data_IF_124475039509
#
_entry.id   IF_124475039509
#
_cell.length_a   1.000
_cell.length_b   1.000
_cell.length_c   1.000
_cell.angle_alpha   90.00
_cell.angle_beta   90.00
_cell.angle_gamma   90.00
#
_symmetry.space_group_name_H-M   'P 1'
#
loop_
_entity.id
_entity.type
_entity.pdbx_description
1 polymer ?
#
# COMPACT_ATOMS: atom_id res chain seq x y z
N UNK A 1 36.73 -20.55 13.55
CA UNK A 1 37.40 -21.70 12.58
C UNK A 1 36.41 -21.35 10.77
N UNK A 2 36.61 -20.41 10.04
CA UNK A 2 35.97 -20.67 9.13
C UNK A 2 36.21 -21.90 7.77
N UNK A 3 36.00 -22.87 7.99
CA UNK A 3 36.93 -23.94 7.20
C UNK A 3 36.61 -23.79 5.78
N UNK A 4 38.05 -23.79 5.39
CA UNK A 4 38.62 -23.35 4.06
C UNK A 4 37.63 -24.30 2.93
N UNK A 5 37.39 -25.16 2.81
CA UNK A 5 36.67 -25.97 1.99
C UNK A 5 35.48 -25.57 1.53
N UNK A 6 34.64 -24.78 2.37
CA UNK A 6 33.20 -24.21 1.97
C UNK A 6 33.63 -23.33 0.91
N UNK A 7 35.18 -22.39 0.92
CA UNK A 7 34.79 -21.27 -0.02
C UNK A 7 35.44 -21.66 -1.29
N UNK A 8 36.09 -22.82 -1.43
CA UNK A 8 36.34 -23.53 -2.47
C UNK A 8 35.33 -24.24 -3.05
N UNK A 9 34.46 -24.77 -2.70
CA UNK A 9 33.10 -25.27 -2.90
C UNK A 9 32.35 -24.26 -3.71
N UNK A 10 32.19 -23.29 -3.38
CA UNK A 10 30.88 -22.27 -3.45
C UNK A 10 32.14 -21.46 -4.97
N UNK A 11 33.25 -21.68 -5.00
CA UNK A 11 33.69 -20.67 -6.02
C UNK A 11 34.01 -21.63 -7.52
N UNK A 12 34.06 -23.11 -6.75
CA UNK A 12 34.05 -24.19 -7.91
C UNK A 12 32.84 -24.20 -8.54
N UNK A 13 31.45 -24.27 -7.70
CA UNK A 13 30.13 -23.87 -8.15
C UNK A 13 29.53 -22.67 -8.97
N UNK A 14 30.09 -21.88 -8.89
CA UNK A 14 30.60 -20.48 -9.54
C UNK A 14 30.71 -21.03 -11.09
N UNK A 15 32.16 -21.12 -10.72
CA UNK A 15 33.06 -21.47 -12.20
C UNK A 15 32.60 -22.37 -12.89
N UNK A 16 32.01 -23.48 -12.72
CA UNK A 16 31.09 -24.21 -13.09
C UNK A 16 29.61 -24.32 -13.76
N UNK A 17 28.94 -23.07 -12.96
CA UNK A 17 28.11 -22.37 -13.58
C UNK A 17 28.31 -21.71 -14.71
N UNK A 18 29.18 -20.51 -14.21
CA UNK A 18 30.00 -19.65 -15.28
C UNK A 18 30.22 -20.49 -16.50
N UNK A 19 31.31 -21.89 -16.66
CA UNK A 19 31.28 -22.74 -17.55
C UNK A 19 30.45 -23.21 -18.24
N UNK A 20 29.03 -23.86 -17.88
CA UNK A 20 27.83 -23.56 -17.93
C UNK A 20 27.01 -23.01 -19.20
N UNK A 21 27.24 -21.79 -18.74
CA UNK A 21 26.83 -20.63 -19.34
C UNK A 21 27.71 -20.50 -20.92
N UNK A 22 28.95 -20.63 -20.78
CA UNK A 22 29.78 -20.48 -21.51
C UNK A 22 29.86 -21.36 -22.68
N UNK A 23 29.13 -22.86 -22.11
CA UNK A 23 29.17 -23.89 -23.61
C UNK A 23 27.67 -24.00 -23.48
N UNK A 24 26.86 -22.78 -23.76
CA UNK A 24 26.21 -23.34 -24.73
C UNK A 24 26.09 -22.79 -26.02
N UNK A 25 25.95 -23.80 -26.71
CA UNK A 25 26.91 -23.83 -27.82
C UNK A 25 25.44 -22.86 -28.67
N UNK A 26 25.89 -21.53 -28.62
CA UNK A 26 25.48 -20.58 -30.17
C UNK A 26 24.46 -21.47 -31.16
N UNK A 27 24.54 -22.12 -31.36
CA UNK A 27 23.88 -23.22 -32.42
C UNK A 27 22.09 -23.05 -32.60
N UNK A 28 21.86 -22.61 -31.78
CA UNK A 28 20.64 -22.77 -31.43
C UNK A 28 20.11 -21.48 -32.00
N UNK A 29 20.68 -20.81 -33.09
CA UNK A 29 20.08 -19.93 -33.64
C UNK A 29 20.47 -19.85 -35.21
N UNK A 30 20.47 -21.09 -35.91
CA UNK A 30 20.75 -21.21 -37.25
C UNK A 30 19.71 -21.75 -38.09
N UNK A 31 19.23 -20.89 -39.65
CA UNK A 31 18.40 -21.59 -40.41
C UNK A 31 18.85 -22.92 -40.76
N UNK A 32 17.78 -23.75 -41.47
CA UNK A 32 18.41 -24.51 -41.88
C UNK A 32 18.06 -24.92 -43.14
N UNK A 33 19.12 -25.16 -44.74
CA UNK A 33 18.81 -25.18 -45.36
C UNK A 33 19.40 -26.88 -46.16
N UNK A 34 18.06 -27.30 -46.49
CA UNK A 34 18.40 -28.43 -47.34
C UNK A 34 18.29 -28.44 -48.73
N UNK A 35 19.39 -28.67 -49.54
CA UNK A 35 19.70 -29.02 -50.52
C UNK A 35 18.83 -30.41 -51.37
N UNK A 36 18.71 -30.05 -52.99
CA UNK A 36 18.03 -30.96 -53.44
C UNK A 36 19.05 -32.50 -53.51
N UNK A 37 20.31 -32.62 -52.87
CA UNK A 37 21.29 -33.51 -53.65
C UNK A 37 21.46 -34.31 -51.68
N UNK A 38 20.30 -33.66 -50.84
CA UNK A 38 20.56 -34.11 -49.43
C UNK A 38 21.56 -33.49 -48.27
N UNK A 39 22.05 -32.64 -48.69
CA UNK A 39 23.13 -31.77 -48.25
C UNK A 39 22.54 -31.02 -47.33
N UNK A 40 22.48 -30.81 -46.07
CA UNK A 40 21.97 -29.47 -44.96
C UNK A 40 23.15 -28.23 -44.77
N UNK A 41 22.95 -27.15 -45.00
CA UNK A 41 23.38 -26.12 -44.61
C UNK A 41 22.88 -25.20 -43.46
N UNK A 42 23.60 -25.28 -42.15
CA UNK A 42 23.33 -24.70 -41.08
C UNK A 42 24.11 -23.36 -41.11
N UNK A 43 23.01 -22.09 -41.29
CA UNK A 43 23.58 -20.62 -40.91
C UNK A 43 22.43 -19.87 -41.18
N UNK A 44 23.09 -18.38 -40.77
CA UNK A 44 21.85 -17.37 -41.27
C UNK A 44 21.71 -16.97 -42.24
N UNK A 45 20.98 -16.96 -42.68
CA UNK A 45 20.16 -16.39 -43.75
C UNK A 45 20.20 -14.90 -43.81
N UNK A 46 21.37 -14.29 -44.72
CA UNK A 46 21.54 -12.59 -44.22
C UNK A 46 20.67 -12.00 -45.98
N UNK A 47 20.67 -12.92 -46.95
CA UNK A 47 19.67 -12.50 -48.12
C UNK A 47 18.94 -12.99 -48.66
N UNK A 48 17.86 -12.92 -49.58
CA UNK A 48 17.09 -13.88 -50.36
C UNK A 48 16.45 -13.21 -51.28
N UNK A 49 16.90 -13.64 -52.22
CA UNK A 49 16.76 -12.97 -53.32
C UNK A 49 15.91 -14.15 -54.31
N UNK A 50 15.34 -13.95 -55.75
CA UNK A 50 14.34 -14.90 -56.69
C UNK A 50 15.13 -15.91 -57.39
N UNK A 51 16.65 -15.60 -57.41
CA UNK A 51 17.45 -16.63 -58.09
C UNK A 51 18.69 -17.17 -57.06
N UNK A 52 19.03 -16.30 -55.89
CA UNK A 52 20.36 -16.67 -55.03
C UNK A 52 19.99 -16.63 -53.79
N UNK A 53 20.28 -17.17 -52.86
CA UNK A 53 20.65 -17.02 -51.46
C UNK A 53 21.69 -17.05 -50.80
N UNK A 54 21.88 -16.18 -49.87
CA UNK A 54 23.12 -15.66 -49.40
C UNK A 54 23.53 -16.05 -47.86
N UNK A 55 23.82 -17.19 -47.54
CA UNK A 55 23.72 -17.82 -45.45
C UNK A 55 25.07 -17.80 -45.51
N UNK A 56 25.41 -17.29 -44.44
CA UNK A 56 26.73 -16.85 -43.35
C UNK A 56 26.42 -17.95 -42.49
N UNK A 57 27.59 -18.69 -42.81
CA UNK A 57 27.87 -20.40 -41.83
C UNK A 57 29.19 -20.22 -40.73
N UNK A 58 28.96 -19.87 -39.78
CA UNK A 58 29.85 -20.19 -39.19
C UNK A 58 31.15 -21.54 -39.20
N UNK A 59 32.69 -20.97 -39.12
CA UNK A 59 32.98 -21.99 -39.85
C UNK A 59 35.02 -21.82 -38.65
N UNK A 60 34.77 -22.66 -37.34
CA UNK A 60 35.94 -22.25 -36.59
C UNK A 60 35.30 -21.06 -35.73
N UNK A 61 36.18 -20.51 -35.61
CA UNK A 61 36.29 -18.82 -35.33
C UNK A 61 35.59 -18.03 -35.93
N UNK A 62 35.97 -17.89 -37.62
CA UNK A 62 35.14 -17.29 -38.60
C UNK A 62 33.75 -17.77 -38.74
N UNK A 63 33.74 -16.52 -39.63
CA UNK A 63 32.67 -16.80 -40.57
C UNK A 63 32.12 -16.16 -42.45
N UNK A 64 32.03 -17.52 -42.90
CA UNK A 64 31.80 -17.15 -44.62
C UNK A 64 30.43 -17.01 -44.99
N UNK A 65 30.60 -15.95 -46.17
CA UNK A 65 29.17 -16.13 -46.65
C UNK A 65 29.15 -17.40 -48.29
N UNK A 66 28.34 -17.74 -48.05
CA UNK A 66 27.69 -18.82 -49.12
C UNK A 66 26.78 -18.23 -49.96
N UNK A 67 27.29 -18.71 -51.53
CA UNK A 67 25.96 -18.25 -51.90
C UNK A 67 25.55 -19.37 -52.48
N UNK A 68 23.90 -19.44 -52.76
CA UNK A 68 23.25 -20.86 -53.28
C UNK A 68 22.38 -20.79 -54.23
N UNK A 69 22.33 -21.04 -55.31
CA UNK A 69 20.79 -20.81 -56.27
C UNK A 69 19.71 -21.37 -55.89
N UNK A 70 18.71 -20.75 -55.70
CA UNK A 70 17.57 -21.11 -55.28
C UNK A 70 17.09 -22.28 -55.94
N UNK A 71 17.31 -23.01 -57.10
CA UNK A 71 16.96 -24.18 -58.01
C UNK A 71 17.47 -25.51 -57.00
N UNK A 72 18.82 -25.41 -55.92
CA UNK A 72 19.67 -26.50 -55.28
C UNK A 72 18.68 -26.62 -54.13
N UNK A 73 17.91 -25.37 -53.65
CA UNK A 73 16.99 -25.49 -52.53
C UNK A 73 16.21 -26.25 -52.38
N UNK A 74 16.37 -27.56 -51.35
CA UNK A 74 14.58 -28.49 -51.41
C UNK A 74 13.88 -27.82 -50.28
N UNK A 75 13.97 -27.39 -48.76
CA UNK A 75 13.90 -26.35 -48.11
C UNK A 75 14.65 -26.53 -47.03
N UNK A 76 13.70 -24.76 -46.73
CA UNK A 76 14.05 -23.88 -46.00
C UNK A 76 13.50 -23.99 -44.33
N UNK A 77 14.03 -24.29 -43.52
CA UNK A 77 13.62 -24.19 -41.99
C UNK A 77 14.46 -22.93 -41.39
N UNK A 78 13.53 -21.88 -41.85
CA UNK A 78 13.98 -20.75 -41.21
C UNK A 78 13.58 -20.27 -39.58
N UNK A 79 14.63 -20.45 -38.65
CA UNK A 79 14.35 -20.13 -36.99
C UNK A 79 13.18 -18.53 -37.21
N UNK A 80 12.25 -19.26 -36.16
CA UNK A 80 11.18 -18.17 -35.64
C UNK A 80 11.81 -16.67 -35.38
N UNK A 81 11.83 -15.63 -35.91
CA UNK A 81 12.32 -14.77 -35.18
C UNK A 81 12.30 -14.81 -33.19
N UNK A 82 13.30 -14.23 -32.83
CA UNK A 82 12.49 -13.94 -31.42
C UNK A 82 11.59 -12.79 -31.38
N UNK A 83 11.22 -12.64 -30.42
CA UNK A 83 10.09 -12.15 -29.95
C UNK A 83 10.77 -10.62 -29.49
N UNK A 84 11.92 -10.15 -29.04
CA UNK A 84 12.85 -9.39 -28.98
C UNK A 84 13.10 -8.81 -30.30
N UNK A 85 13.64 -9.30 -31.47
CA UNK A 85 13.97 -9.39 -32.58
C UNK A 85 12.83 -8.58 -33.36
N UNK A 86 11.52 -9.20 -33.53
CA UNK A 86 10.46 -8.42 -34.12
C UNK A 86 10.03 -7.13 -33.36
N UNK A 87 10.25 -7.15 -31.91
CA UNK A 87 10.19 -5.68 -31.88
C UNK A 87 11.10 -4.43 -31.95
N UNK A 88 12.51 -5.09 -32.15
CA UNK A 88 13.34 -4.21 -32.90
C UNK A 88 13.20 -3.56 -34.09
N UNK A 89 12.75 -4.77 -34.99
CA UNK A 89 12.37 -4.14 -36.38
C UNK A 89 11.27 -3.71 -36.95
N UNK A 90 9.97 -3.89 -35.94
CA UNK A 90 9.19 -2.74 -35.74
C UNK A 90 9.24 -1.55 -34.92
N UNK A 91 10.15 -1.27 -34.28
CA UNK A 91 10.65 -0.02 -33.90
C UNK A 91 11.26 0.84 -35.11
N UNK A 92 12.44 0.33 -36.02
CA UNK A 92 13.08 0.53 -36.99
C UNK A 92 12.39 1.38 -37.70
N UNK A 93 11.28 0.26 -38.51
CA UNK A 93 10.04 0.72 -39.39
C UNK A 93 9.43 1.91 -38.47
N UNK A 94 8.63 1.75 -37.54
CA UNK A 94 8.28 3.27 -37.29
C UNK A 94 9.12 4.65 -36.48
N UNK A 95 10.28 4.01 -36.65
CA UNK A 95 11.53 5.11 -36.28
C UNK A 95 11.42 6.23 -37.92
N UNK A 96 11.75 4.99 -38.73
CA UNK A 96 11.84 5.53 -40.08
C UNK A 96 10.54 6.62 -40.92
N UNK A 97 9.70 6.23 -40.37
CA UNK A 97 8.67 6.32 -40.89
C UNK A 97 8.28 8.07 -39.83
N UNK A 98 8.36 8.03 -39.20
CA UNK A 98 8.25 9.16 -37.79
C UNK A 98 9.27 10.12 -38.23
N UNK A 99 10.60 9.69 -38.48
CA UNK A 99 11.61 10.60 -39.37
C UNK A 99 11.05 11.51 -40.37
N UNK A 100 10.53 10.40 -41.42
CA UNK A 100 10.30 10.74 -42.71
C UNK A 100 9.10 12.03 -42.27
N UNK A 101 8.36 11.72 -41.74
CA UNK A 101 6.76 12.60 -41.67
C UNK A 101 7.22 14.09 -41.30
N UNK A 102 8.12 13.78 -40.03
CA UNK A 102 8.12 15.49 -39.81
C UNK A 102 7.32 16.06 -38.49
N UNK A 103 6.18 15.27 -38.50
CA UNK A 103 4.49 15.65 -37.91
C UNK A 103 4.60 14.67 -36.48
N UNK A 104 4.59 15.93 -35.17
CA UNK A 104 5.26 15.35 -34.09
C UNK A 104 3.87 14.05 -33.99
N UNK A 105 2.59 13.68 -34.57
CA UNK A 105 1.80 13.08 -33.69
C UNK A 105 2.39 11.67 -34.30
N UNK A 106 3.32 11.46 -35.38
CA UNK A 106 4.00 10.03 -35.56
C UNK A 106 5.11 9.88 -34.79
N UNK A 107 5.89 10.53 -33.79
CA UNK A 107 6.87 10.94 -33.14
C UNK A 107 5.40 10.39 -31.46
N UNK A 108 4.36 10.91 -31.35
CA UNK A 108 3.90 10.54 -30.40
C UNK A 108 2.99 9.02 -30.53
N UNK A 109 2.91 8.73 -31.50
CA UNK A 109 2.58 7.01 -31.93
C UNK A 109 3.84 6.55 -32.14
N UNK A 110 4.54 6.33 -32.04
CA UNK A 110 5.72 5.67 -31.98
C UNK A 110 5.77 5.27 -30.47
N UNK A 111 6.02 6.61 -29.77
CA UNK A 111 5.96 6.84 -27.97
C UNK A 111 4.83 5.60 -27.45
N UNK A 112 3.89 5.91 -28.16
CA UNK A 112 2.41 4.77 -27.47
C UNK A 112 2.77 3.47 -27.39
N UNK A 113 3.07 3.38 -28.59
CA UNK A 113 3.59 1.78 -28.65
C UNK A 113 4.72 1.61 -28.16
N UNK A 114 5.99 1.77 -28.26
CA UNK A 114 7.38 2.29 -27.08
C UNK A 114 6.73 1.46 -25.69
N UNK A 115 5.75 2.28 -25.36
CA UNK A 115 5.04 2.81 -23.63
C UNK A 115 4.55 1.04 -23.50
N UNK A 116 3.83 0.63 -24.64
CA UNK A 116 2.94 -1.09 -24.60
C UNK A 116 3.93 -2.02 -24.73
N UNK A 117 5.04 -2.18 -25.42
CA UNK A 117 6.24 -2.63 -25.58
C UNK A 117 6.81 -3.23 -24.16
N UNK A 118 6.85 -1.64 -23.12
CA UNK A 118 7.58 -1.99 -21.94
C UNK A 118 9.00 -1.37 -22.35
N UNK A 119 9.46 -0.62 -23.53
CA UNK A 119 10.47 0.11 -24.20
C UNK A 119 10.18 1.68 -23.52
N UNK A 120 10.28 1.76 -22.21
CA UNK A 120 10.37 3.07 -21.53
C UNK A 120 11.85 4.43 -21.87
N UNK A 121 13.19 3.90 -22.35
CA UNK A 121 13.96 4.54 -22.86
C UNK A 121 13.31 5.14 -24.29
N UNK A 122 13.33 4.39 -25.19
CA UNK A 122 12.83 4.97 -26.35
C UNK A 122 11.37 5.54 -26.22
N UNK A 123 10.48 5.02 -25.54
CA UNK A 123 9.41 6.12 -25.41
C UNK A 123 9.98 7.46 -25.25
N UNK A 124 10.41 7.73 -24.01
CA UNK A 124 10.66 9.20 -23.48
C UNK A 124 11.32 9.59 -24.43
N UNK A 125 12.26 8.94 -25.24
CA UNK A 125 13.16 9.62 -26.47
C UNK A 125 12.19 10.10 -27.49
N UNK A 126 11.48 9.60 -27.88
CA UNK A 126 9.97 9.81 -28.75
C UNK A 126 9.03 10.60 -28.14
N UNK A 127 8.83 10.81 -26.79
CA UNK A 127 8.13 11.59 -26.92
C UNK A 127 8.93 13.27 -26.55
N UNK A 128 9.97 13.24 -26.23
CA UNK A 128 10.91 14.23 -26.36
C UNK A 128 11.19 14.73 -27.56
N UNK A 129 11.24 14.24 -28.63
CA UNK A 129 11.35 14.55 -30.26
C UNK A 129 9.77 15.13 -30.40
N UNK A 130 8.76 14.53 -29.76
CA UNK A 130 7.59 15.11 -30.60
C UNK A 130 7.32 16.28 -29.83
N UNK A 131 7.87 16.73 -28.41
CA UNK A 131 7.66 17.47 -27.70
C UNK A 131 8.12 18.84 -28.63
N UNK A 132 9.55 18.88 -29.27
CA UNK A 132 10.04 19.97 -29.62
C UNK A 132 9.32 19.96 -31.06
N UNK A 133 9.00 18.94 -31.76
CA UNK A 133 8.41 19.51 -32.94
C UNK A 133 7.10 20.17 -32.86
N UNK A 134 6.35 19.84 -31.45
CA UNK A 134 4.95 20.45 -31.35
C UNK A 134 5.19 22.25 -30.89
N UNK A 135 6.19 21.93 -30.14
CA UNK A 135 6.94 23.63 -29.95
C UNK A 135 7.14 24.45 -31.23
N UNK A 136 8.00 24.08 -31.66
CA UNK A 136 8.06 24.20 -33.37
C UNK A 136 6.99 24.82 -33.97
N UNK A 137 5.75 24.02 -34.14
CA UNK A 137 4.74 23.96 -34.90
C UNK A 137 3.42 25.20 -34.46
N UNK A 138 3.60 25.17 -32.95
CA UNK A 138 2.69 26.07 -32.19
C UNK A 138 3.26 27.02 -31.97
N UNK A 139 4.75 27.96 -31.80
CA UNK A 139 5.58 28.71 -32.81
C UNK A 139 5.46 29.70 -34.13
N UNK A 140 5.18 28.55 -34.80
CA UNK A 140 5.14 29.40 -36.17
C UNK A 140 3.34 29.94 -36.34
N UNK A 141 2.62 29.15 -35.63
CA UNK A 141 1.02 28.98 -35.87
C UNK A 141 0.95 30.82 -34.91
N UNK A 142 1.76 30.36 -34.16
CA UNK A 142 1.62 31.83 -32.87
C UNK A 142 -0.21 32.26 -32.31
N UNK A 143 -1.15 31.17 -32.77
CA UNK A 143 -2.41 31.57 -32.64
C UNK A 143 -2.65 30.76 -30.95
N UNK A 144 -3.99 31.24 -30.38
CA UNK A 144 -4.54 30.91 -28.98
C UNK A 144 -4.91 29.25 -29.32
N UNK A 145 -5.16 28.49 -29.83
CA UNK A 145 -5.70 27.51 -30.40
C UNK A 145 -4.69 26.54 -30.82
N UNK A 146 -3.69 26.64 -31.06
CA UNK A 146 -2.47 26.02 -30.79
C UNK A 146 -1.51 25.80 -29.70
N UNK A 147 -1.70 27.32 -29.28
CA UNK A 147 -1.08 26.86 -27.92
C UNK A 147 -1.75 26.46 -26.97
N UNK A 148 -3.16 26.24 -27.09
CA UNK A 148 -4.02 25.45 -26.16
C UNK A 148 -4.02 24.06 -26.61
N UNK A 149 -3.45 23.50 -27.75
CA UNK A 149 -3.63 22.14 -28.43
C UNK A 149 -2.30 21.65 -27.90
N UNK A 150 -1.47 22.74 -27.67
CA UNK A 150 -0.03 21.72 -27.08
C UNK A 150 0.12 21.76 -25.85
N UNK A 151 -0.35 22.91 -24.96
CA UNK A 151 -0.42 22.72 -23.71
C UNK A 151 -1.55 21.59 -23.09
N UNK A 152 -2.55 21.09 -23.54
CA UNK A 152 -3.61 19.55 -23.48
C UNK A 152 -2.32 18.89 -23.97
N UNK A 153 -1.57 18.62 -24.33
CA UNK A 153 -0.93 17.70 -24.87
C UNK A 153 -0.20 16.99 -24.09
N UNK A 154 1.02 18.36 -23.54
CA UNK A 154 2.05 18.46 -22.45
C UNK A 154 1.09 17.64 -21.09
N UNK A 155 -0.28 18.18 -20.86
CA UNK A 155 -0.56 17.75 -19.51
C UNK A 155 -0.76 16.19 -19.77
N UNK A 156 -1.49 15.73 -20.58
CA UNK A 156 -1.58 13.93 -21.13
C UNK A 156 -0.39 13.24 -21.15
N UNK A 157 0.84 13.94 -21.53
CA UNK A 157 2.73 13.51 -21.28
C UNK A 157 2.97 13.94 -20.30
N UNK A 158 2.16 14.37 -19.36
CA UNK A 158 2.73 14.51 -18.02
C UNK A 158 4.00 15.70 -17.98
N UNK A 159 3.71 16.51 -18.99
CA UNK A 159 5.05 17.81 -19.08
C UNK A 159 4.37 18.81 -18.57
N UNK A 160 4.50 18.87 -17.33
CA UNK A 160 3.61 19.82 -16.54
C UNK A 160 4.16 21.47 -16.38
N UNK A 161 5.46 21.12 -16.60
CA UNK A 161 6.11 22.97 -16.70
C UNK A 161 6.16 23.80 -18.03
N UNK A 162 6.13 22.73 -18.98
CA UNK A 162 6.27 22.99 -20.53
C UNK A 162 4.48 23.58 -20.09
N UNK A 163 3.57 22.60 -20.14
CA UNK A 163 2.33 23.06 -19.87
C UNK A 163 1.56 24.25 -19.47
N UNK A 164 2.41 24.59 -18.32
CA UNK A 164 2.07 25.95 -17.63
C UNK A 164 2.81 27.11 -18.31
N UNK A 165 3.64 27.04 -18.72
CA UNK A 165 4.42 28.22 -20.10
C UNK A 165 3.74 28.11 -20.85
N UNK A 166 3.23 27.35 -21.57
CA UNK A 166 1.42 27.00 -22.71
C UNK A 166 0.68 27.75 -22.30
N UNK A 167 -0.09 26.98 -21.07
CA UNK A 167 -1.17 28.10 -20.82
C UNK A 167 -0.90 30.26 -20.64
N UNK A 168 0.25 30.05 -19.89
CA UNK A 168 0.16 31.20 -19.87
C UNK A 168 0.66 32.21 -21.14
N UNK A 169 1.25 31.45 -22.05
CA UNK A 169 1.16 32.59 -23.17
C UNK A 169 -0.18 32.04 -23.84
N UNK A 170 -0.52 31.26 -23.88
CA UNK A 170 -3.01 31.14 -23.96
C UNK A 170 -3.42 32.84 -23.23
N UNK A 171 -3.26 32.94 -22.27
CA UNK A 171 -3.67 33.68 -20.89
C UNK A 171 -2.92 35.25 -21.77
N UNK A 172 -1.68 35.06 -22.18
CA UNK A 172 -1.90 36.40 -22.54
C UNK A 172 -1.79 36.32 -24.50
N UNK A 173 -2.21 35.92 -25.24
CA UNK A 173 -3.01 36.01 -25.97
C UNK A 173 -4.72 36.13 -26.24
N UNK A 174 -5.08 35.68 -25.10
CA UNK A 174 -6.79 35.32 -24.80
C UNK A 174 -7.02 35.10 -23.68
N UNK A 175 -6.92 36.56 -22.59
CA UNK A 175 -6.69 36.85 -21.39
C UNK A 175 -8.49 35.91 -20.64
N UNK A 176 -9.38 36.06 -21.68
CA UNK A 176 -10.44 35.25 -21.09
C UNK A 176 -10.85 33.93 -21.58
N UNK A 177 -9.76 33.08 -21.80
CA UNK A 177 -9.59 31.57 -21.56
C UNK A 177 -9.82 30.80 -20.74
N UNK A 178 -11.28 30.31 -20.53
CA UNK A 178 -11.79 29.82 -19.20
C UNK A 178 -10.66 27.92 -19.41
N UNK A 179 -9.94 27.59 -19.92
CA UNK A 179 -9.64 26.66 -20.04
C UNK A 179 -7.94 26.86 -19.56
N UNK A 180 -7.37 27.45 -19.83
CA UNK A 180 -5.86 28.03 -19.85
C UNK A 180 -5.90 28.49 -18.30
N UNK A 181 -7.38 29.66 -18.27
CA UNK A 181 -6.87 30.35 -16.14
C UNK A 181 -6.98 29.28 -15.42
N UNK A 182 -8.56 28.11 -15.48
CA UNK A 182 -8.53 26.65 -15.06
C UNK A 182 -7.24 25.87 -14.43
N UNK A 183 -6.72 25.75 -15.51
CA UNK A 183 -5.25 24.89 -15.36
C UNK A 183 -4.28 25.60 -14.71
N UNK A 184 -4.01 27.21 -14.43
CA UNK A 184 -3.07 27.80 -13.85
C UNK A 184 -3.75 28.31 -12.19
N UNK A 185 -5.13 27.67 -11.96
CA UNK A 185 -5.91 27.55 -10.56
C UNK A 185 -6.77 28.85 -10.43
N UNK A 186 -6.63 29.22 -11.59
CA UNK A 186 -7.94 30.82 -11.17
C UNK A 186 -9.31 29.65 -11.61
N UNK A 187 -10.32 30.76 -10.81
CA UNK A 187 -11.49 30.43 -11.00
C UNK A 187 -13.01 31.77 -11.28
N UNK A 188 -13.66 31.48 -11.74
CA UNK A 188 -14.31 32.63 -12.60
C UNK A 188 -15.21 33.22 -11.12
N UNK A 189 -15.53 34.01 -10.27
CA UNK A 189 -16.09 34.28 -10.03
C UNK A 189 -16.35 36.35 -9.85
N UNK A 190 -18.23 36.32 -9.90
CA UNK A 190 -18.77 37.67 -10.29
C UNK A 190 -17.91 38.37 -11.58
N UNK A 191 -17.79 37.62 -12.46
CA UNK A 191 -17.19 38.03 -14.10
C UNK A 191 -15.89 38.43 -13.71
N UNK A 192 -15.10 37.97 -12.26
CA UNK A 192 -13.64 38.48 -12.88
C UNK A 192 -12.76 37.20 -12.27
N UNK A 193 -11.49 36.92 -12.60
CA UNK A 193 -10.77 35.85 -12.24
C UNK A 193 -10.15 36.29 -11.47
N UNK A 194 -9.74 34.85 -10.76
CA UNK A 194 -9.26 35.19 -9.02
C UNK A 194 -8.64 33.71 -8.93
N UNK A 195 -7.36 33.78 -8.29
CA UNK A 195 -6.78 32.29 -7.26
C UNK A 195 -7.64 31.68 -6.88
N UNK A 196 -8.03 30.36 -6.58
CA UNK A 196 -8.78 29.41 -6.03
C UNK A 196 -8.68 29.84 -4.19
N UNK A 197 -7.19 30.69 -3.66
CA UNK A 197 -7.37 30.77 -2.41
C UNK A 197 -7.65 32.44 -2.39
N UNK A 198 -7.99 33.39 -3.27
CA UNK A 198 -8.35 34.48 -2.99
C UNK A 198 -10.22 34.71 -2.99
N UNK A 199 -10.51 33.41 -3.90
CA UNK A 199 -11.78 33.19 -3.61
C UNK A 199 -12.37 32.54 -2.27
N UNK A 200 -11.63 31.79 -1.77
CA UNK A 200 -12.05 31.43 -0.45
C UNK A 200 -11.84 32.35 0.43
N UNK A 201 -10.91 33.33 0.56
CA UNK A 201 -10.71 34.68 1.31
C UNK A 201 -12.21 35.84 0.56
N UNK A 202 -12.94 35.79 -0.05
CA UNK A 202 -13.57 36.65 -1.16
C UNK A 202 -14.94 36.12 -0.04
N UNK A 203 -15.09 34.61 -0.30
CA UNK A 203 -16.13 34.12 0.39
C UNK A 203 -16.62 34.00 1.90
N UNK A 204 -15.29 34.17 2.32
CA UNK A 204 -15.05 34.10 4.22
C UNK A 204 -15.22 35.09 4.18
N UNK A 205 -15.23 36.49 3.37
CA UNK A 205 -15.48 37.74 3.95
C UNK A 205 -16.79 38.01 3.96
N UNK A 206 -17.39 37.47 2.65
CA UNK A 206 -18.90 38.03 2.68
C UNK A 206 -19.50 36.98 2.93
N UNK A 207 -19.39 35.88 4.05
CA UNK A 207 -20.31 35.00 5.14
C UNK A 207 -19.83 35.54 6.31
N UNK A 208 -19.08 36.27 6.50
CA UNK A 208 -19.57 37.21 7.88
C UNK A 208 -19.82 38.48 7.57
N UNK A 209 -20.11 38.88 6.36
CA UNK A 209 -20.39 40.75 6.48
C UNK A 209 -22.13 40.28 6.40
N UNK A 210 -22.72 39.35 6.40
CA UNK A 210 -23.72 38.46 6.09
C UNK A 210 -24.01 38.51 7.46
N UNK A 211 -23.20 38.49 8.54
CA UNK A 211 -23.61 37.51 10.10
C UNK A 211 -23.10 36.82 10.03
N UNK A 212 -22.96 35.66 9.63
CA UNK A 212 -22.40 34.27 9.57
C UNK A 212 -20.86 34.18 10.12
N UNK A 213 -20.90 33.16 11.26
CA UNK A 213 -20.09 32.71 11.99
C UNK A 213 -19.44 31.15 11.60
N UNK A 214 -17.81 31.27 11.30
CA UNK A 214 -17.25 29.99 10.77
C UNK A 214 -16.87 29.08 12.05
N UNK A 215 -17.49 27.85 12.49
CA UNK A 215 -17.06 26.94 13.38
C UNK A 215 -16.79 25.52 12.66
N UNK A 216 -15.54 25.15 13.10
CA UNK A 216 -15.14 23.89 12.31
C UNK A 216 -15.31 23.76 11.17
N UNK A 217 -15.05 24.62 10.52
CA UNK A 217 -15.32 24.66 8.97
C UNK A 217 -16.79 24.64 8.35
N UNK A 218 -17.57 24.82 9.31
CA UNK A 218 -18.72 25.23 8.47
C UNK A 218 -19.61 26.58 8.77
N UNK A 219 -20.67 27.00 8.29
CA UNK A 219 -21.02 28.63 8.64
C UNK A 219 -22.30 28.76 9.42
N UNK A 220 -22.27 29.14 10.73
CA UNK A 220 -23.85 29.00 11.40
C UNK A 220 -23.76 30.75 11.58
N UNK A 221 -25.00 30.88 11.47
CA UNK A 221 -25.90 32.17 12.58
C UNK A 221 -25.54 32.17 13.66
N UNK A 222 -25.38 33.50 14.15
CA UNK A 222 -25.18 33.60 15.96
C UNK A 222 -25.88 32.36 16.87
N UNK A 223 -27.32 32.92 16.82
CA UNK A 223 -28.14 31.79 17.14
C UNK A 223 -27.92 30.03 16.91
N UNK A 224 -27.52 29.78 15.93
CA UNK A 224 -27.49 28.26 15.49
C UNK A 224 -25.99 27.79 16.21
N UNK A 225 -25.19 28.68 16.15
CA UNK A 225 -23.72 28.44 16.61
C UNK A 225 -23.59 28.28 18.16
N UNK A 226 -24.28 29.23 19.05
CA UNK A 226 -24.49 29.16 20.28
C UNK A 226 -25.66 28.50 20.84
N UNK A 227 -26.47 27.44 20.00
CA UNK A 227 -27.53 26.90 20.30
C UNK A 227 -26.57 24.96 20.48
N UNK A 228 -25.51 25.16 19.41
CA UNK A 228 -24.54 24.43 19.11
C UNK A 228 -23.68 23.75 20.22
N UNK A 229 -22.40 24.87 20.54
CA UNK A 229 -22.07 25.00 21.69
C UNK A 229 -22.69 24.22 23.22
N UNK A 230 -23.94 24.98 23.30
CA UNK A 230 -24.72 24.53 24.19
C UNK A 230 -25.12 22.95 24.18
N UNK A 231 -25.69 22.49 23.14
CA UNK A 231 -25.43 21.10 22.96
C UNK A 231 -24.64 20.64 22.89
N UNK A 232 -23.34 21.32 23.22
CA UNK A 232 -22.27 20.32 22.86
C UNK A 232 -22.05 20.23 24.36
N UNK A 233 -22.04 21.62 24.95
CA UNK A 233 -21.54 21.51 26.08
C UNK A 233 -22.60 20.39 27.24
N UNK A 234 -23.85 20.65 27.12
CA UNK A 234 -25.03 19.24 27.93
C UNK A 234 -24.47 18.24 27.33
N UNK A 235 -24.19 17.70 25.75
CA UNK A 235 -23.78 15.79 25.97
C UNK A 235 -22.10 15.75 27.23
N UNK A 236 -21.52 17.07 27.06
CA UNK A 236 -20.24 16.62 28.04
C UNK A 236 -20.65 16.43 29.73
N UNK A 237 -21.78 16.81 29.73
CA UNK A 237 -22.51 17.32 31.03
C UNK A 237 -23.23 15.61 31.02
N UNK A 238 -23.99 15.01 30.20
CA UNK A 238 -24.70 13.85 30.56
C UNK A 238 -23.60 12.82 30.40
N UNK A 239 -22.38 13.00 29.56
CA UNK A 239 -21.47 11.77 29.56
C UNK A 239 -20.91 11.72 31.11
N UNK A 240 -21.13 12.56 32.04
CA UNK A 240 -19.87 13.22 33.34
C UNK A 240 -21.52 12.36 34.08
N UNK A 241 -22.64 12.56 34.15
CA UNK A 241 -23.42 12.39 34.76
C UNK A 241 -23.64 10.65 34.70
N UNK A 242 -23.81 10.68 33.60
CA UNK A 242 -23.70 8.86 33.76
C UNK A 242 -22.39 8.08 34.11
N UNK A 243 -20.82 8.49 34.11
CA UNK A 243 -19.95 8.28 34.69
C UNK A 243 -20.21 8.71 36.54
N UNK A 244 -20.87 9.29 36.60
CA UNK A 244 -21.49 9.92 38.57
C UNK A 244 -22.40 8.62 38.67
N UNK A 245 -23.12 7.97 37.76
CA UNK A 245 -24.50 7.36 38.20
C UNK A 245 -23.71 5.48 38.37
N UNK A 246 -22.99 5.68 37.09
CA UNK A 246 -22.35 4.36 37.62
C UNK A 246 -21.16 4.38 38.30
N UNK A 247 -20.21 4.93 38.92
CA UNK A 247 -19.86 5.25 40.19
C UNK A 247 -20.42 4.66 41.58
N UNK A 248 -21.62 5.49 41.94
CA UNK A 248 -22.58 5.33 42.67
C UNK A 248 -23.25 3.98 42.77
N UNK A 249 -23.67 3.04 41.33
CA UNK A 249 -23.89 1.80 41.48
C UNK A 249 -23.39 1.38 41.72
N UNK A 250 -21.68 1.35 41.50
CA UNK A 250 -20.66 0.10 41.78
C UNK A 250 -20.39 0.59 43.54
N UNK A 251 -20.87 1.63 44.04
CA UNK A 251 -20.72 2.05 45.37
C UNK A 251 -21.63 1.11 46.48
N UNK A 252 -23.07 1.71 45.68
CA UNK A 252 -23.90 0.69 46.36
C UNK A 252 -24.23 -0.64 45.97
N UNK A 253 -23.35 -1.23 45.52
CA UNK A 253 -23.27 -2.55 45.70
C UNK A 253 -22.35 -3.26 46.44
N UNK A 254 -20.94 -2.60 46.06
CA UNK A 254 -20.31 -2.91 47.65
C UNK A 254 -20.40 -2.59 48.52
N UNK A 255 -21.53 -1.78 48.75
CA UNK A 255 -21.91 -1.51 50.51
C UNK A 255 -23.14 -2.55 50.90
N UNK A 256 -24.02 -3.16 49.57
CA UNK A 256 -24.65 -4.55 49.61
C UNK A 256 -23.64 -5.37 50.04
N UNK A 257 -22.52 -5.61 49.28
CA UNK A 257 -21.63 -7.08 49.76
C UNK A 257 -21.36 -6.34 50.89
N UNK A 258 -20.45 -5.58 51.57
CA UNK A 258 -20.63 -5.58 53.02
C UNK A 258 -21.10 -6.03 54.01
N UNK A 259 -22.64 -5.17 53.64
CA UNK A 259 -23.47 -5.48 54.48
C UNK A 259 -23.88 -7.62 54.95
N UNK A 260 -23.80 -8.12 53.82
CA UNK A 260 -24.13 -9.63 53.62
C UNK A 260 -23.14 -10.28 54.51
N UNK A 261 -21.42 -9.50 54.28
CA UNK A 261 -20.53 -9.98 54.76
C UNK A 261 -20.69 -10.24 56.28
N UNK A 262 -21.38 -8.84 56.91
CA UNK A 262 -21.31 -8.19 58.09
C UNK A 262 -22.49 -9.33 58.77
N UNK A 263 -23.58 -9.79 57.88
CA UNK A 263 -24.75 -10.18 58.35
C UNK A 263 -24.00 -11.80 59.03
N UNK A 264 -23.29 -12.18 58.07
CA UNK A 264 -22.67 -13.88 57.96
C UNK A 264 -22.08 -13.70 59.23
N UNK A 265 -20.97 -12.90 59.55
CA UNK A 265 -20.40 -12.92 61.14
C UNK A 265 -21.20 -12.69 61.81
N UNK A 266 -22.02 -11.48 61.61
CA UNK A 266 -22.76 -11.78 63.30
C UNK A 266 -23.47 -13.37 63.48
N UNK A 267 -23.77 -14.11 62.33
CA UNK A 267 -24.46 -15.51 62.21
C UNK A 267 -23.26 -16.12 62.97
N UNK A 268 -22.05 -16.53 62.54
CA UNK A 268 -21.11 -17.20 63.14
C UNK A 268 -21.00 -17.03 64.34
N UNK A 269 -20.65 -15.44 64.85
CA UNK A 269 -20.66 -15.50 66.00
C UNK A 269 -21.87 -15.69 67.01
N UNK A 270 -22.75 -15.46 66.90
CA UNK A 270 -24.27 -15.82 67.14
C UNK A 270 -24.05 -18.02 67.87
N UNK A 271 -23.41 -18.33 66.34
CA UNK A 271 -23.70 -19.69 66.87
C UNK A 271 -21.86 -19.99 67.69
N UNK A 272 -21.24 -19.56 67.55
CA UNK A 272 -20.04 -19.86 68.46
C UNK A 272 -20.34 -19.20 70.00
N UNK A 273 -21.00 -18.34 70.05
CA UNK A 273 -21.83 -17.72 71.30
C UNK A 273 -22.48 -19.13 72.38
N UNK A 274 -23.48 -19.61 71.57
CA UNK A 274 -24.43 -21.03 71.53
C UNK A 274 -23.59 -21.91 71.88
N UNK A 275 -22.56 -21.95 71.29
CA UNK A 275 -21.61 -23.20 71.40
C UNK A 275 -20.82 -23.11 72.64
N UNK A 276 -20.33 -22.04 72.53
CA UNK A 276 -19.40 -21.84 74.16
C UNK A 276 -20.27 -22.13 75.32
N UNK A 277 -21.70 -21.52 75.43
CA UNK A 277 -22.74 -21.55 76.14
C UNK A 277 -22.73 -23.03 76.66
N UNK A 278 -23.25 -23.91 75.49
CA UNK A 278 -23.42 -25.10 75.69
C UNK A 278 -22.21 -25.69 76.26
N UNK A 279 -20.95 -26.22 75.85
CA UNK A 279 -19.77 -26.27 76.56
C UNK A 279 -19.64 -25.88 78.31
N UNK A 280 -20.22 -24.41 78.34
CA UNK A 280 -19.76 -24.16 79.63
C UNK A 280 -20.87 -25.13 80.40
N UNK A 281 -22.09 -25.20 79.86
CA UNK A 281 -23.05 -25.83 81.07
C UNK A 281 -22.63 -27.31 81.20
N UNK A 282 -22.35 -28.09 79.64
CA UNK A 282 -21.55 -29.61 79.74
C UNK A 282 -20.10 -29.47 81.06
N UNK A 283 -19.67 -28.68 80.50
CA UNK A 283 -18.17 -28.62 82.14
C UNK A 283 -18.96 -28.45 83.58
N UNK A 284 -19.73 -27.58 83.30
CA UNK A 284 -20.34 -27.18 84.90
C UNK A 284 -21.19 -28.94 85.14
N UNK A 285 -22.03 -29.35 84.52
CA UNK A 285 -22.33 -30.81 84.74
C UNK A 285 -21.56 -31.81 84.90
N UNK A 286 -20.23 -31.87 84.56
CA UNK A 286 -19.30 -33.09 84.30
C UNK A 286 -18.48 -32.23 85.77
N UNK A 287 -18.36 -31.25 86.16
CA UNK A 287 -17.76 -30.54 87.63
C UNK A 287 -18.81 -31.15 89.18
N UNK A 288 -19.91 -31.26 88.65
CA UNK A 288 -20.68 -31.04 89.68
C UNK A 288 -21.34 -32.52 89.83
N UNK A 289 -20.73 -34.04 88.72
CA UNK A 289 -20.84 -35.13 89.08
C UNK A 289 -19.70 -34.94 89.80
N UNK A 290 -18.25 -35.11 89.34
CA UNK A 290 -17.34 -35.36 89.60
C UNK A 290 -16.95 -34.90 91.19
N UNK A 291 -17.45 -34.20 91.31
CA UNK A 291 -17.69 -33.67 93.07
C UNK A 291 -18.60 -34.27 93.99
N UNK A 292 -19.67 -34.68 93.20
CA UNK A 292 -20.43 -35.53 93.64
C UNK A 292 -19.68 -36.77 94.10
N UNK A 293 -18.96 -37.38 93.27
CA UNK A 293 -18.27 -38.59 93.29
C UNK A 293 -17.03 -38.59 94.34
N UNK A 294 -16.30 -37.63 94.36
CA UNK A 294 -15.27 -37.47 95.49
C UNK A 294 -16.01 -37.10 96.92
N UNK A 295 -16.94 -36.68 97.03
CA UNK A 295 -17.87 -36.91 98.31
C UNK A 295 -18.28 -38.31 98.76
N UNK A 296 -18.83 -38.92 97.94
CA UNK A 296 -19.37 -40.31 98.11
C UNK A 296 -17.82 -40.77 98.44
N UNK A 297 -16.59 -40.85 97.78
CA UNK A 297 -15.80 -41.60 98.30
C UNK A 297 -14.74 -40.82 99.40
N UNK A 298 -14.89 -39.88 99.65
CA UNK A 298 -14.80 -39.36 100.98
C UNK A 298 -15.16 -39.84 102.25
N UNK A 299 -17.18 -40.33 101.87
CA UNK A 299 -17.72 -40.77 102.59
C UNK A 299 -17.35 -42.46 103.24
N UNK A 300 -17.05 -43.33 101.94
CA UNK A 300 -16.44 -44.31 101.84
C UNK A 300 -15.10 -44.91 102.43
N UNK A 301 -14.55 -43.69 102.55
CA UNK A 301 -13.01 -43.69 102.98
C UNK A 301 -13.03 -43.59 104.12
N UNK A 302 -13.96 -42.59 104.73
CA UNK A 302 -14.34 -42.59 106.47
C UNK A 302 -15.30 -43.93 106.87
N UNK A 303 -16.41 -44.26 106.24
CA UNK A 303 -16.80 -45.75 106.61
C UNK A 303 -15.68 -47.05 107.08
N UNK A 304 -14.82 -46.89 105.96
CA UNK A 304 -13.83 -47.89 105.66
C UNK A 304 -12.93 -47.87 107.27
N UNK A 305 -12.72 -46.18 107.89
CA UNK A 305 -11.73 -46.21 108.72
C UNK A 305 -12.48 -46.27 109.59
N UNK A 306 -13.88 -46.30 110.06
CA UNK A 306 -14.33 -46.46 110.97
C UNK A 306 -14.74 -47.91 111.22
N UNK A 307 -14.48 -48.88 110.19
CA UNK A 307 -14.52 -50.45 110.81
C UNK A 307 -13.45 -50.93 110.86
N UNK A 308 -12.00 -50.03 110.62
CA UNK A 308 -10.47 -50.98 111.01
C UNK A 308 -10.43 -50.62 112.58
N UNK A 309 -11.04 -49.48 113.05
CA UNK A 309 -11.02 -49.43 114.47
C UNK A 309 -11.87 -50.44 115.22
N UNK A 310 -12.68 -51.59 115.20
CA UNK A 310 -13.97 -51.70 115.64
C UNK A 310 -12.80 -53.44 115.64
#
# INVERSE_FOLDING_TARGET
MKNPYFLWIKIKIYLLLLLLILVYPTTAQADILVLKDGRRIEGKIVESNPSTIVVLVKVGTSSAKIYLERKMILRIHKQKKTSWEQILEEYEYRLKSAQKSQKPQEWEALAKWCQREKLHNKAQMALQKALKLYENNTQKQNNTNSWLEFAKWCVQNKFFKKAEQAYQKVISLDPENATARNYLGYVRYKNKWYRAEEIEKIRDKEMRLKGYLKYKGKWYTPKALNTLLQLEKNKKWEEKLKLLQQKNDHLSQLLQQSQIKISNLEQKLQTLEQNYLHLLQKFKSLWLSLYQKMQEQDKKILELQKSLYK
#
